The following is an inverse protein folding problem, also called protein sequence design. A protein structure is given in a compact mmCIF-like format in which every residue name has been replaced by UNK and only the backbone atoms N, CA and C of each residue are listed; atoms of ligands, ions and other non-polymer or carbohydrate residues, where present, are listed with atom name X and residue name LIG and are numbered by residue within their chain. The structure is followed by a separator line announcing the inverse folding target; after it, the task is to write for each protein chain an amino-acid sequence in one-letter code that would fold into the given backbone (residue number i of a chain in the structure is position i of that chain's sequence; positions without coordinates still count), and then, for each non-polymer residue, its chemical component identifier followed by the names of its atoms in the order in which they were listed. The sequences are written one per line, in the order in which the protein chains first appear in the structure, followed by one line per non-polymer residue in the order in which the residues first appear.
data_IF_688582320737
#
_entry.id   IF_688582320737
#
_cell.length_a   1.000
_cell.length_b   1.000
_cell.length_c   1.000
_cell.angle_alpha   90.00
_cell.angle_beta   90.00
_cell.angle_gamma   90.00
#
_symmetry.space_group_name_H-M   'P 1'
#
loop_
_entity.id
_entity.type
_entity.pdbx_description
1 polymer ?
#
# COMPACT_ATOMS: atom_id res chain seq x y z
N UNK A 1 11.84 -8.77 -29.27
CA UNK A 1 11.15 -8.00 -28.52
C UNK A 1 11.71 -7.70 -27.52
N UNK A 2 11.77 -6.47 -27.03
CA UNK A 2 12.53 -5.75 -25.49
C UNK A 2 11.94 -5.69 -24.52
N UNK A 3 12.76 -6.54 -23.70
CA UNK A 3 12.37 -6.74 -22.26
C UNK A 3 12.51 -5.38 -22.01
N UNK A 4 11.25 -4.25 -21.52
CA UNK A 4 11.11 -3.17 -21.43
C UNK A 4 11.09 -3.54 -19.48
N UNK A 5 11.93 -2.77 -18.88
CA UNK A 5 12.96 -2.62 -17.74
C UNK A 5 11.33 -2.50 -16.59
N UNK A 6 10.19 -1.55 -17.21
CA UNK A 6 8.69 -1.19 -16.88
C UNK A 6 7.82 -2.12 -17.02
N UNK A 7 8.44 -3.34 -17.46
CA UNK A 7 7.11 -5.00 -17.43
C UNK A 7 6.99 -5.03 -16.34
N UNK A 8 6.47 -4.79 -15.10
CA UNK A 8 5.99 -5.18 -13.75
C UNK A 8 5.53 -6.74 -14.04
N UNK A 9 4.59 -6.72 -15.02
CA UNK A 9 3.90 -8.20 -14.92
C UNK A 9 5.15 -9.65 -15.18
N UNK A 10 5.84 -9.00 -15.97
CA UNK A 10 7.02 -9.94 -16.44
C UNK A 10 8.61 -10.69 -15.88
N UNK A 11 8.16 -8.91 -14.57
CA UNK A 11 9.53 -9.14 -13.79
C UNK A 11 9.07 -9.07 -12.22
N UNK A 12 8.12 -9.83 -12.39
CA UNK A 12 8.07 -10.20 -10.26
C UNK A 12 9.19 -10.68 -9.59
N UNK A 13 9.54 -9.57 -9.16
CA UNK A 13 10.65 -10.91 -7.51
C UNK A 13 10.52 -11.44 -6.63
N UNK A 14 8.98 -11.07 -6.07
CA UNK A 14 8.18 -11.86 -5.30
C UNK A 14 6.76 -12.45 -5.49
N UNK A 15 6.54 -13.59 -5.08
CA UNK A 15 5.22 -13.72 -5.44
C UNK A 15 4.33 -13.26 -4.23
N UNK A 16 3.08 -12.77 -4.58
CA UNK A 16 2.55 -12.07 -3.92
C UNK A 16 2.02 -12.62 -2.67
N UNK A 17 2.03 -13.89 -2.44
CA UNK A 17 1.70 -14.48 -1.18
C UNK A 17 3.13 -14.51 0.16
N UNK A 18 4.19 -14.12 -0.37
CA UNK A 18 5.45 -14.04 0.18
C UNK A 18 5.39 -12.40 1.11
N UNK A 19 4.65 -12.03 0.55
CA UNK A 19 5.32 -10.27 0.46
C UNK A 19 5.57 -9.94 1.54
N UNK A 20 4.04 -10.15 1.81
CA UNK A 20 3.51 -9.50 3.83
C UNK A 20 5.06 -10.01 4.45
N UNK A 21 5.07 -11.25 4.55
CA UNK A 21 6.59 -11.83 5.48
C UNK A 21 7.69 -10.70 5.07
N UNK A 22 8.12 -10.78 3.49
CA UNK A 22 9.24 -10.23 3.42
C UNK A 22 9.48 -8.98 3.95
N UNK A 23 8.36 -8.00 3.75
CA UNK A 23 8.54 -6.57 3.69
C UNK A 23 8.19 -6.17 5.06
N UNK A 24 7.76 -7.07 6.04
CA UNK A 24 7.87 -7.05 7.39
C UNK A 24 9.36 -7.05 8.25
N UNK A 25 10.00 -8.13 7.41
CA UNK A 25 11.24 -8.19 8.04
C UNK A 25 12.37 -7.28 7.45
N UNK A 26 12.38 -6.81 6.04
CA UNK A 26 13.33 -5.96 5.88
C UNK A 26 13.05 -4.80 6.05
N UNK A 27 11.66 -3.96 6.53
CA UNK A 27 11.91 -2.89 7.07
C UNK A 27 11.23 -2.79 8.50
N UNK A 28 12.79 -2.30 9.01
CA UNK A 28 12.57 -1.95 10.10
C UNK A 28 11.15 -1.27 10.81
N UNK A 29 10.42 -1.52 12.07
CA UNK A 29 9.06 -0.88 12.31
C UNK A 29 8.64 -0.76 11.29
N UNK A 30 8.18 -1.47 9.78
CA UNK A 30 7.19 -1.06 9.31
C UNK A 30 5.75 -0.95 10.02
N UNK A 31 5.33 -2.06 10.83
CA UNK A 31 3.88 -1.47 11.84
C UNK A 31 3.30 -0.26 12.38
N UNK A 32 4.80 0.07 12.81
CA UNK A 32 4.71 1.47 13.85
C UNK A 32 4.76 2.97 12.45
N UNK A 33 5.16 2.21 10.77
CA UNK A 33 5.03 3.48 9.77
C UNK A 33 3.76 3.71 10.03
N UNK A 34 2.66 2.43 9.94
CA UNK A 34 1.43 2.78 9.45
C UNK A 34 0.82 3.63 10.33
N UNK A 35 1.43 2.94 11.94
CA UNK A 35 0.75 3.82 13.31
C UNK A 35 0.79 5.69 12.86
N UNK A 36 2.42 5.65 12.68
CA UNK A 36 2.59 7.35 12.14
C UNK A 36 2.36 7.70 11.40
N UNK A 37 1.74 7.46 10.37
CA UNK A 37 1.08 7.79 8.87
C UNK A 37 -0.54 7.69 9.26
N UNK A 38 -1.19 6.85 9.94
CA UNK A 38 -2.60 7.21 10.45
C UNK A 38 -2.78 8.39 11.29
N UNK A 39 -1.66 8.57 12.28
CA UNK A 39 -2.19 9.70 13.24
C UNK A 39 -1.89 10.92 12.86
N UNK A 40 -0.58 11.36 11.63
CA UNK A 40 -0.65 12.43 10.61
C UNK A 40 -1.45 12.48 9.76
N UNK A 41 -2.68 11.67 9.17
CA UNK A 41 -3.75 11.58 8.34
C UNK A 41 -4.67 12.19 9.53
N UNK A 42 -5.02 11.56 10.36
CA UNK A 42 -6.14 11.77 11.40
C UNK A 42 -6.01 13.86 11.67
N UNK A 43 -4.96 13.93 11.73
CA UNK A 43 -4.62 15.06 12.17
C UNK A 43 -4.87 16.57 11.08
N UNK A 44 -5.06 15.92 9.77
CA UNK A 44 -5.18 16.64 8.40
C UNK A 44 -6.74 16.43 8.09
N UNK A 45 -7.00 15.20 7.86
CA UNK A 45 -8.15 14.95 7.16
C UNK A 45 -9.42 14.79 8.15
N UNK A 46 -10.50 15.22 6.91
CA UNK A 46 -12.16 15.17 7.52
C UNK A 46 -12.12 13.80 7.89
N UNK A 47 -13.06 13.63 8.51
CA UNK A 47 -13.46 12.09 8.82
C UNK A 47 -14.08 11.29 7.37
N UNK A 48 -14.49 11.97 6.41
CA UNK A 48 -15.22 11.82 4.98
C UNK A 48 -14.43 11.59 4.15
N UNK A 49 -12.56 11.68 4.56
CA UNK A 49 -11.97 12.03 3.27
C UNK A 49 -11.76 11.01 2.16
N UNK A 50 -10.98 11.66 0.94
CA UNK A 50 -10.91 10.64 -0.44
C UNK A 50 -9.69 10.90 -0.58
N UNK A 51 -9.13 9.46 -0.76
CA UNK A 51 -7.55 9.47 -0.18
C UNK A 51 -7.21 8.95 -1.72
N UNK A 52 -6.13 8.95 -2.51
CA UNK A 52 -5.26 8.68 -3.95
C UNK A 52 -4.28 7.84 -3.43
N UNK A 53 -4.12 6.21 -3.01
CA UNK A 53 -2.98 5.64 -2.57
C UNK A 53 -1.70 5.11 -4.26
N UNK A 54 -0.79 5.88 -3.66
CA UNK A 54 -0.15 5.31 -5.40
C UNK A 54 1.25 4.34 -4.96
N UNK A 55 0.95 3.49 -5.96
CA UNK A 55 1.61 2.39 -5.38
C UNK A 55 0.88 1.26 -4.31
N UNK A 56 -0.33 0.90 -4.78
CA UNK A 56 -1.13 0.60 -3.58
C UNK A 56 -0.98 -1.17 -3.56
N UNK A 57 -0.09 -1.73 -4.21
CA UNK A 57 0.47 -3.00 -4.45
C UNK A 57 -0.08 -3.84 -3.34
N UNK A 58 0.67 -4.93 -2.61
CA UNK A 58 -0.23 -5.62 -1.69
C UNK A 58 -1.69 -4.91 -0.86
N UNK A 59 -2.35 -3.63 -0.86
CA UNK A 59 -2.92 -3.23 -0.18
C UNK A 59 -3.13 -3.25 1.28
N UNK A 60 -1.66 -2.90 2.20
CA UNK A 60 -1.29 -2.72 3.23
C UNK A 60 -2.20 -1.64 3.86
N UNK A 61 -2.00 -0.71 3.24
CA UNK A 61 -2.36 0.88 3.48
C UNK A 61 -3.71 0.79 3.96
N UNK A 62 -4.55 0.55 2.60
CA UNK A 62 -5.49 0.35 2.23
C UNK A 62 -6.28 -0.89 3.05
N UNK A 63 -5.95 -1.81 3.79
CA UNK A 63 -6.27 -2.75 5.19
C UNK A 63 -5.85 -2.16 6.00
N UNK A 64 -4.86 -1.64 6.46
CA UNK A 64 -4.37 -0.72 7.80
C UNK A 64 -5.53 0.36 8.64
N UNK A 65 -5.56 1.38 7.06
CA UNK A 65 -6.47 2.66 7.30
C UNK A 65 -7.92 2.12 7.31
N UNK A 66 -8.52 1.63 6.32
CA UNK A 66 -9.72 1.26 5.91
C UNK A 66 -10.52 0.73 7.09
N UNK A 67 -9.92 -0.14 8.14
CA UNK A 67 -10.34 -1.00 9.18
C UNK A 67 -10.45 0.23 10.17
N UNK A 68 -9.78 1.36 10.46
CA UNK A 68 -10.31 2.20 11.09
C UNK A 68 -10.98 3.60 11.02
N UNK A 69 -11.22 3.81 9.81
CA UNK A 69 -11.75 4.85 9.03
C UNK A 69 -12.87 4.32 8.00
N UNK A 70 -14.07 4.22 8.51
CA UNK A 70 -14.78 3.47 7.64
C UNK A 70 -15.65 4.29 6.45
N UNK A 71 -15.13 5.56 6.69
CA UNK A 71 -15.82 7.05 6.50
C UNK A 71 -14.96 7.42 5.17
N UNK A 72 -13.36 7.18 5.67
CA UNK A 72 -12.65 7.39 4.72
C UNK A 72 -12.87 6.41 3.01
N UNK A 73 -12.83 7.29 1.88
CA UNK A 73 -13.16 6.25 0.99
C UNK A 73 -11.44 6.66 0.06
N UNK A 74 -11.10 5.17 0.11
CA UNK A 74 -9.62 5.04 -0.40
C UNK A 74 -9.60 4.20 -2.00
N UNK A 75 -9.05 5.24 -2.89
CA UNK A 75 -8.35 4.55 -4.11
C UNK A 75 -7.30 3.97 -4.46
N UNK A 76 -6.87 2.93 -4.59
CA UNK A 76 -5.28 2.33 -4.77
C UNK A 76 -5.17 2.16 -6.16
N UNK A 77 -3.78 3.02 -6.80
CA UNK A 77 -3.54 2.68 -8.00
C UNK A 77 -2.10 1.53 -7.54
N UNK A 78 -1.88 1.09 -9.20
CA UNK A 78 -0.70 0.05 -9.32
C UNK A 78 -0.33 -0.56 -10.45
N UNK A 79 0.99 -0.31 -10.78
CA UNK A 79 1.02 -0.83 -12.59
C UNK A 79 1.06 -2.02 -13.01
N UNK A 80 1.14 -3.31 -11.49
CA UNK A 80 0.98 -4.52 -11.70
C UNK A 80 -0.68 -4.84 -12.02
N UNK A 81 -0.56 -5.34 -13.60
CA UNK A 81 -2.05 -6.08 -13.42
C UNK A 81 -1.96 -7.51 -12.58
N UNK A 82 -3.02 -7.69 -12.19
CA UNK A 82 -3.37 -8.84 -11.19
C UNK A 82 -3.65 -9.80 -12.39
#
# INVERSE_FOLDING_TARGET
MQNSLFNYDANISLPTSEYDVVVRQSIPAYDALFTMVEALLKLYLANNAHILIVGAGGGNEIATLGQSHSEWKMTGVDPLRR
#
